data_IF_055999107346
#
_entry.id   IF_055999107346
#
_cell.length_a   1.000
_cell.length_b   1.000
_cell.length_c   1.000
_cell.angle_alpha   90.00
_cell.angle_beta   90.00
_cell.angle_gamma   90.00
#
_symmetry.space_group_name_H-M   'P 1'
#
loop_
_entity.id
_entity.type
_entity.pdbx_description
1 polymer ?
#
# COMPACT_ATOMS: atom_id res chain seq x y z
N UNK A 1 4.20 -28.78 48.78
CA UNK A 1 4.76 -29.40 48.34
C UNK A 1 3.69 -28.67 46.71
N UNK A 2 4.63 -28.15 45.84
CA UNK A 2 3.93 -27.69 44.21
C UNK A 2 3.25 -28.60 43.59
N UNK A 3 2.70 -28.71 42.90
CA UNK A 3 2.14 -29.48 42.22
C UNK A 3 3.52 -29.24 40.70
N UNK A 4 3.91 -30.32 40.28
CA UNK A 4 4.59 -30.66 38.95
C UNK A 4 3.59 -30.68 37.52
N UNK A 5 3.90 -29.51 36.73
CA UNK A 5 3.41 -29.66 35.66
C UNK A 5 3.55 -30.76 34.83
N UNK A 6 3.03 -31.16 34.06
CA UNK A 6 2.94 -32.17 32.93
C UNK A 6 3.66 -31.22 31.63
N UNK A 7 4.09 -31.95 30.79
CA UNK A 7 4.67 -31.12 30.06
C UNK A 7 3.24 -31.55 28.68
N UNK A 8 3.38 -30.65 27.85
CA UNK A 8 2.03 -30.87 26.80
C UNK A 8 2.98 -31.07 25.68
N UNK A 9 2.32 -32.47 25.25
CA UNK A 9 3.13 -32.77 23.85
C UNK A 9 2.73 -31.28 22.81
N UNK A 10 3.91 -31.86 22.28
CA UNK A 10 4.37 -30.66 20.75
C UNK A 10 3.55 -31.38 19.63
N UNK A 11 2.86 -30.73 19.64
CA UNK A 11 1.40 -31.17 18.10
C UNK A 11 2.49 -30.26 16.87
N UNK A 12 2.82 -31.42 16.42
CA UNK A 12 3.69 -31.58 15.14
C UNK A 12 2.67 -30.24 14.24
N UNK A 13 3.46 -29.47 14.09
CA UNK A 13 3.37 -28.27 12.88
C UNK A 13 3.34 -29.33 11.45
N UNK A 14 1.98 -29.64 11.02
CA UNK A 14 1.99 -30.21 9.27
C UNK A 14 2.67 -28.47 8.42
N UNK A 15 3.89 -28.93 8.00
CA UNK A 15 4.02 -28.50 7.01
C UNK A 15 3.32 -28.14 5.89
N UNK A 16 2.33 -27.48 5.58
CA UNK A 16 1.37 -26.87 4.49
C UNK A 16 2.57 -27.31 3.39
N UNK A 17 2.02 -28.12 2.08
CA UNK A 17 2.61 -28.43 0.98
C UNK A 17 3.08 -27.22 0.30
N UNK A 18 4.56 -27.03 -0.56
CA UNK A 18 5.02 -25.83 -0.99
C UNK A 18 3.63 -25.67 -2.37
N UNK A 19 3.78 -26.46 -2.94
CA UNK A 19 2.15 -26.66 -3.51
C UNK A 19 1.29 -25.07 -4.03
N UNK A 20 1.12 -25.09 -2.53
CA UNK A 20 0.09 -23.71 -2.54
C UNK A 20 0.72 -22.59 -2.88
N UNK A 21 1.98 -21.96 -2.83
CA UNK A 21 2.10 -21.19 -2.80
C UNK A 21 2.41 -20.53 -4.45
N UNK A 22 2.86 -21.73 -5.43
CA UNK A 22 3.18 -21.86 -6.68
C UNK A 22 1.94 -21.45 -7.33
N UNK A 23 0.86 -21.72 -7.03
CA UNK A 23 -0.16 -21.81 -7.95
C UNK A 23 -1.66 -20.57 -7.99
N UNK A 24 -1.14 -19.38 -6.58
CA UNK A 24 -2.04 -18.09 -6.47
C UNK A 24 -1.61 -17.12 -6.88
N UNK A 25 -0.33 -16.99 -7.91
CA UNK A 25 0.01 -15.87 -8.74
C UNK A 25 0.07 -15.77 -10.20
N UNK A 26 -0.58 -16.34 -10.48
CA UNK A 26 -0.12 -17.22 -12.29
C UNK A 26 -1.28 -15.75 -13.41
N UNK A 27 -1.50 -15.29 -12.66
CA UNK A 27 -2.21 -13.98 -13.71
C UNK A 27 -2.11 -13.05 -12.79
N UNK A 28 -1.44 -12.02 -12.95
CA UNK A 28 -0.98 -10.64 -13.35
C UNK A 28 -1.11 -10.06 -14.99
N UNK A 29 -2.06 -9.55 -14.71
CA UNK A 29 -2.43 -9.37 -16.09
C UNK A 29 -2.73 -7.96 -16.16
N UNK A 30 -1.50 -6.94 -16.78
CA UNK A 30 -1.43 -5.01 -16.83
C UNK A 30 -2.53 -5.56 -18.35
N UNK A 31 -3.39 -4.54 -18.02
CA UNK A 31 -4.03 -3.85 -18.97
C UNK A 31 -3.84 -2.69 -19.60
N UNK A 32 -3.61 -2.55 -21.08
CA UNK A 32 -2.97 -1.23 -21.50
C UNK A 32 -3.87 0.16 -21.30
N UNK A 33 -3.55 1.20 -21.04
CA UNK A 33 -4.25 2.32 -20.86
C UNK A 33 -5.02 2.63 -22.13
N UNK A 34 -5.98 2.39 -22.74
CA UNK A 34 -7.26 3.39 -23.23
C UNK A 34 -7.68 4.63 -22.73
N UNK A 35 -7.20 5.33 -23.08
CA UNK A 35 -7.58 7.51 -21.82
C UNK A 35 -8.77 7.27 -21.89
N UNK A 36 -9.77 6.89 -20.62
CA UNK A 36 -10.65 7.15 -20.21
C UNK A 36 -11.10 6.66 -18.69
N UNK A 37 -10.77 7.59 -17.93
CA UNK A 37 -11.30 7.31 -16.32
C UNK A 37 -12.48 6.36 -16.51
N UNK A 38 -12.62 4.70 -15.86
CA UNK A 38 -13.58 4.31 -15.77
C UNK A 38 -14.50 4.94 -14.96
N UNK A 39 -15.63 5.59 -15.31
CA UNK A 39 -16.36 6.25 -14.19
C UNK A 39 -16.72 5.55 -13.14
N UNK A 40 -16.56 3.94 -12.90
CA UNK A 40 -16.73 3.02 -11.57
C UNK A 40 -15.79 2.66 -10.53
N UNK A 41 -14.71 3.05 -9.69
CA UNK A 41 -14.48 2.35 -9.08
C UNK A 41 -14.80 1.09 -8.29
N UNK A 42 -15.26 0.18 -9.41
CA UNK A 42 -16.12 -1.24 -8.63
C UNK A 42 -15.17 -1.86 -7.52
N UNK A 43 -15.96 -2.06 -6.45
CA UNK A 43 -15.14 -3.02 -5.32
C UNK A 43 -16.28 -4.30 -5.67
N UNK A 44 -15.68 -5.03 -6.60
CA UNK A 44 -16.76 -5.90 -7.11
C UNK A 44 -16.66 -7.06 -6.01
N UNK A 45 -17.70 -7.96 -5.61
CA UNK A 45 -17.07 -8.96 -4.82
C UNK A 45 -17.98 -10.19 -5.47
N UNK A 46 -17.13 -10.56 -6.42
CA UNK A 46 -17.08 -12.08 -6.68
C UNK A 46 -17.27 -13.11 -5.75
N UNK A 47 -17.93 -13.93 -5.22
CA UNK A 47 -17.74 -15.43 -4.77
C UNK A 47 -15.95 -16.01 -4.39
N UNK A 48 -15.31 -15.71 -3.72
CA UNK A 48 -13.77 -15.64 -3.22
C UNK A 48 -12.71 -14.99 -3.93
N UNK A 49 -13.00 -14.08 -4.53
CA UNK A 49 -12.13 -13.61 -5.33
C UNK A 49 -12.48 -12.09 -4.91
N UNK A 50 -11.25 -11.22 -4.03
CA UNK A 50 -10.89 -9.96 -3.94
C UNK A 50 -10.59 -9.11 -5.23
N UNK A 51 -10.74 -8.24 -5.88
CA UNK A 51 -9.96 -7.17 -6.47
C UNK A 51 -9.69 -6.38 -6.14
N UNK A 52 -8.09 -5.76 -6.10
CA UNK A 52 -7.99 -4.44 -5.02
C UNK A 52 -7.34 -3.68 -6.63
N UNK A 53 -7.75 -2.49 -6.39
CA UNK A 53 -7.26 -1.36 -7.61
C UNK A 53 -6.69 -0.53 -7.21
N UNK A 54 -5.06 -0.75 -7.57
CA UNK A 54 -3.72 0.10 -7.13
C UNK A 54 -3.73 1.20 -7.98
N UNK A 55 -4.20 2.38 -7.66
CA UNK A 55 -3.96 3.21 -8.54
C UNK A 55 -2.62 3.88 -8.22
N UNK A 56 -1.63 3.42 -8.16
CA UNK A 56 0.02 4.32 -8.00
C UNK A 56 0.18 5.76 -9.19
N UNK A 57 -0.44 6.71 -8.34
CA UNK A 57 0.45 7.97 -8.89
C UNK A 57 1.92 7.63 -8.73
N UNK A 58 3.04 8.46 -9.16
CA UNK A 58 4.25 8.79 -8.90
C UNK A 58 5.12 9.10 -9.90
N UNK A 59 5.64 10.49 -8.83
CA UNK A 59 6.36 11.34 -9.66
C UNK A 59 7.63 11.11 -10.08
N UNK A 60 7.77 11.82 -11.66
CA UNK A 60 8.99 11.29 -12.35
C UNK A 60 10.26 12.31 -11.31
N UNK A 61 11.32 11.68 -10.84
CA UNK A 61 12.11 12.11 -10.50
C UNK A 61 13.40 12.05 -11.04
N UNK A 62 14.32 12.70 -11.73
CA UNK A 62 15.50 12.88 -12.08
C UNK A 62 16.52 11.98 -11.35
N UNK A 63 16.70 10.64 -11.97
CA UNK A 63 17.89 10.07 -10.71
C UNK A 63 18.34 8.33 -11.04
N UNK A 64 18.96 7.91 -12.03
CA UNK A 64 19.60 6.64 -12.43
C UNK A 64 18.74 6.00 -13.67
N UNK A 65 19.54 6.08 -14.37
CA UNK A 65 19.11 5.58 -15.72
C UNK A 65 18.47 3.83 -15.74
N UNK A 66 19.26 3.19 -14.84
CA UNK A 66 18.43 1.99 -15.17
C UNK A 66 16.91 1.57 -14.54
N UNK A 67 16.50 2.40 -14.24
CA UNK A 67 15.20 1.99 -13.08
C UNK A 67 13.89 3.54 -13.51
N UNK A 68 14.17 4.24 -14.81
CA UNK A 68 13.71 5.15 -15.57
C UNK A 68 12.04 5.03 -15.83
N UNK A 69 12.27 3.88 -16.59
CA UNK A 69 11.30 2.73 -17.63
C UNK A 69 9.55 2.43 -16.37
N UNK A 70 10.24 2.13 -15.15
CA UNK A 70 9.21 1.61 -14.47
C UNK A 70 8.94 2.38 -13.47
N UNK A 71 7.58 2.51 -12.50
CA UNK A 71 7.26 3.09 -11.23
C UNK A 71 7.55 2.14 -9.92
N UNK A 72 7.14 0.91 -10.66
CA UNK A 72 7.69 -0.09 -9.24
C UNK A 72 8.39 -1.07 -10.39
N UNK A 73 9.59 -1.50 -10.12
CA UNK A 73 9.88 -2.96 -10.24
C UNK A 73 10.34 -3.69 -9.30
N UNK A 74 9.84 -4.70 -9.05
CA UNK A 74 10.36 -6.15 -8.32
C UNK A 74 10.44 -7.29 -9.15
N UNK A 75 11.76 -7.46 -8.80
CA UNK A 75 12.47 -8.77 -9.42
C UNK A 75 12.73 -9.76 -8.61
N UNK A 76 12.11 -10.98 -8.56
CA UNK A 76 12.27 -12.58 -7.49
C UNK A 76 12.20 -12.15 -5.84
N UNK A 77 11.15 -11.29 -5.61
CA UNK A 77 10.61 -10.72 -4.76
C UNK A 77 10.22 -11.97 -3.55
N UNK A 78 10.80 -12.48 -2.42
CA UNK A 78 9.22 -12.94 -1.43
C UNK A 78 9.14 -12.29 -0.35
N UNK A 79 7.73 -12.51 -0.09
CA UNK A 79 7.59 -11.89 1.06
C UNK A 79 7.28 -12.46 1.86
N UNK A 80 7.66 -12.00 3.55
CA UNK A 80 7.30 -12.93 5.06
C UNK A 80 6.23 -11.97 5.71
N UNK A 81 5.60 -12.53 6.29
CA UNK A 81 5.50 -11.87 7.89
C UNK A 81 6.20 -12.13 8.86
N UNK A 82 6.64 -10.63 9.35
CA UNK A 82 7.09 -10.93 10.19
C UNK A 82 6.93 -9.56 11.23
N UNK A 83 7.17 -10.18 13.23
CA UNK A 83 6.23 -9.62 13.93
C UNK A 83 7.03 -8.43 14.37
N UNK A 84 7.78 -7.52 13.67
CA UNK A 84 8.65 -6.13 14.00
C UNK A 84 8.96 -6.14 12.70
N UNK A 85 8.77 -6.05 11.65
CA UNK A 85 10.14 -5.87 10.32
C UNK A 85 10.79 -4.97 10.25
N UNK A 86 10.83 -3.74 10.96
CA UNK A 86 11.66 -2.64 11.16
C UNK A 86 12.71 -2.63 12.58
N UNK A 87 11.93 -3.36 13.21
CA UNK A 87 13.35 -3.74 14.48
C UNK A 87 14.37 -3.83 14.44
N UNK A 88 15.13 -3.71 15.70
CA UNK A 88 16.75 -4.27 15.74
C UNK A 88 16.89 -5.73 15.63
N UNK A 89 15.92 -6.48 15.15
CA UNK A 89 16.06 -7.91 14.32
C UNK A 89 16.82 -8.25 13.63
N UNK A 90 18.11 -8.73 13.49
CA UNK A 90 19.08 -8.83 12.06
C UNK A 90 18.04 -9.96 11.35
N UNK A 91 17.95 -9.45 9.75
CA UNK A 91 17.49 -10.74 8.29
C UNK A 91 17.01 -11.79 8.93
N UNK A 92 18.53 -12.24 8.90
CA UNK A 92 18.85 -13.63 9.19
C UNK A 92 17.70 -14.40 10.00
N UNK A 93 17.35 -13.76 11.37
CA UNK A 93 16.44 -14.00 12.53
C UNK A 93 14.86 -13.89 11.71
N UNK A 94 14.81 -12.92 11.22
CA UNK A 94 13.23 -12.21 10.56
C UNK A 94 13.23 -13.16 9.10
N UNK A 95 13.93 -13.75 8.33
CA UNK A 95 13.92 -15.03 7.52
C UNK A 95 13.39 -16.68 8.03
N UNK A 96 14.02 -16.74 9.32
CA UNK A 96 14.01 -18.01 9.94
C UNK A 96 12.64 -18.00 10.88
N UNK A 97 12.58 -16.93 11.32
CA UNK A 97 10.95 -16.94 12.41
C UNK A 97 9.82 -16.20 11.31
N UNK A 98 10.17 -15.60 9.96
CA UNK A 98 8.85 -15.34 9.46
C UNK A 98 8.22 -15.96 8.30
N UNK A 99 6.71 -16.25 8.62
CA UNK A 99 5.88 -16.75 7.38
C UNK A 99 6.38 -16.24 6.28
N UNK A 100 6.69 -17.25 5.32
CA UNK A 100 6.62 -16.87 3.91
C UNK A 100 4.86 -16.87 3.05
N UNK A 101 4.90 -16.03 2.66
CA UNK A 101 3.71 -15.34 2.11
C UNK A 101 3.25 -16.02 0.71
N UNK A 102 4.82 -14.91 0.19
CA UNK A 102 4.75 -15.14 -1.28
C UNK A 102 6.50 -15.27 -1.80
N UNK A 103 6.60 -16.11 -3.03
CA UNK A 103 8.17 -16.06 -3.34
C UNK A 103 7.47 -16.17 -4.97
N UNK A 104 9.26 -15.53 -5.60
CA UNK A 104 9.58 -15.48 -6.86
C UNK A 104 8.19 -14.41 -7.41
N UNK A 105 8.03 -13.34 -6.65
CA UNK A 105 7.49 -12.36 -7.31
C UNK A 105 8.17 -11.35 -8.49
N UNK A 106 7.37 -11.21 -9.65
CA UNK A 106 8.22 -10.56 -10.42
C UNK A 106 6.73 -9.12 -10.98
N UNK A 107 7.01 -7.96 -10.23
CA UNK A 107 6.39 -6.95 -10.61
C UNK A 107 6.92 -5.99 -11.74
N UNK A 108 6.66 -5.44 -12.58
CA UNK A 108 7.29 -3.63 -13.64
C UNK A 108 5.82 -3.69 -13.95
N UNK A 109 5.65 -2.28 -13.42
CA UNK A 109 4.54 -0.81 -13.40
C UNK A 109 5.22 0.58 -14.35
N UNK A 110 4.80 0.67 -15.75
CA UNK A 110 5.28 1.96 -15.78
C UNK A 110 4.35 3.28 -15.79
N UNK A 111 4.89 4.60 -16.27
CA UNK A 111 4.09 5.58 -15.56
C UNK A 111 3.11 5.10 -16.03
N UNK A 112 1.81 5.63 -15.80
CA UNK A 112 0.80 5.63 -16.62
C UNK A 112 -0.77 4.59 -16.70
N UNK A 113 0.31 3.54 -16.47
CA UNK A 113 -0.26 2.16 -16.26
C UNK A 113 -1.17 1.34 -15.36
N UNK A 114 -2.27 0.92 -15.93
CA UNK A 114 -3.16 0.82 -14.70
C UNK A 114 -3.33 -1.04 -14.10
N UNK A 115 -2.77 -1.80 -13.15
CA UNK A 115 -2.52 -2.70 -12.76
C UNK A 115 -3.98 -3.39 -11.67
N UNK A 116 -4.38 -4.30 -12.40
CA UNK A 116 -5.24 -5.16 -11.00
C UNK A 116 -4.34 -6.32 -10.80
N UNK A 117 -4.31 -6.55 -9.66
CA UNK A 117 -3.94 -7.71 -8.63
C UNK A 117 -4.90 -8.61 -8.13
N UNK A 118 -5.00 -9.57 -9.11
CA UNK A 118 -6.13 -10.40 -8.84
C UNK A 118 -6.03 -11.67 -8.24
N UNK A 119 -6.90 -12.83 -7.10
CA UNK A 119 -6.27 -13.49 -6.64
C UNK A 119 -7.11 -13.91 -5.32
N UNK A 120 -7.30 -14.93 -5.12
CA UNK A 120 -8.20 -15.96 -4.10
C UNK A 120 -7.86 -14.94 -2.62
N UNK A 121 -8.70 -15.07 -1.88
CA UNK A 121 -8.72 -14.23 -0.65
C UNK A 121 -7.34 -15.21 0.06
N UNK A 122 -6.48 -14.16 0.74
CA UNK A 122 -5.52 -15.09 1.90
C UNK A 122 -4.09 -15.34 0.52
N UNK A 123 -4.12 -15.05 -0.62
CA UNK A 123 -3.26 -15.08 -1.91
C UNK A 123 -1.91 -13.85 -1.71
N UNK A 124 -2.17 -13.41 -0.61
CA UNK A 124 -0.93 -12.42 -0.14
C UNK A 124 -0.98 -11.03 -1.13
N UNK A 125 -1.98 -10.80 -1.45
CA UNK A 125 -2.20 -9.55 -2.53
C UNK A 125 -2.00 -8.67 -1.29
N UNK A 126 -2.51 -8.46 -0.02
CA UNK A 126 -2.50 -6.99 0.95
C UNK A 126 -1.15 -7.50 1.05
N UNK A 127 -0.31 -8.55 1.15
CA UNK A 127 1.22 -8.43 2.01
C UNK A 127 1.80 -7.62 0.57
N UNK A 128 1.66 -7.85 -0.58
CA UNK A 128 2.33 -7.73 -1.80
C UNK A 128 2.05 -5.75 -1.40
N UNK A 129 1.16 -5.18 -1.54
CA UNK A 129 0.99 -3.96 -1.32
C UNK A 129 1.25 -3.45 -0.47
N UNK A 130 1.56 -3.74 0.89
CA UNK A 130 2.15 -3.23 2.26
C UNK A 130 3.70 -3.88 2.22
N UNK A 131 4.29 -4.24 1.25
CA UNK A 131 5.72 -4.25 1.20
C UNK A 131 5.98 -3.23 -0.33
N UNK A 132 5.07 -2.49 -1.00
CA UNK A 132 5.27 -1.31 -1.95
C UNK A 132 5.26 -0.36 -0.66
N UNK A 133 4.46 0.38 0.07
CA UNK A 133 4.80 1.29 0.37
C UNK A 133 5.25 1.29 1.97
N UNK A 134 6.33 0.16 2.10
CA UNK A 134 6.96 -0.10 2.87
C UNK A 134 6.28 0.09 4.75
N UNK A 135 5.06 -0.86 4.73
CA UNK A 135 4.35 -1.24 6.39
C UNK A 135 4.82 -2.59 6.09
N UNK A 136 5.44 -3.37 5.35
CA UNK A 136 6.49 -4.36 5.52
C UNK A 136 7.94 -4.69 4.63
N UNK A 137 8.98 -5.16 5.27
CA UNK A 137 9.99 -5.28 5.00
C UNK A 137 10.53 -6.10 3.91
N UNK A 138 11.00 -5.52 2.70
CA UNK A 138 11.65 -6.03 1.79
C UNK A 138 12.26 -7.16 2.18
N UNK A 139 12.87 -8.46 2.30
CA UNK A 139 13.78 -9.37 2.78
C UNK A 139 14.66 -9.84 1.89
N UNK A 140 14.08 -10.09 0.49
CA UNK A 140 15.01 -11.13 -0.37
C UNK A 140 14.54 -10.20 -1.87
N UNK A 141 15.01 -10.40 -2.99
CA UNK A 141 14.99 -9.96 -4.35
C UNK A 141 15.33 -8.85 -4.11
N UNK A 142 14.93 -8.04 -5.58
CA UNK A 142 15.06 -6.52 -6.17
C UNK A 142 13.53 -5.86 -6.02
N UNK A 143 13.67 -4.92 -4.98
CA UNK A 143 12.38 -4.09 -5.06
C UNK A 143 12.79 -2.86 -5.30
N UNK A 144 12.13 -1.89 -6.46
CA UNK A 144 12.37 -0.53 -6.26
C UNK A 144 10.99 -0.25 -6.73
N UNK A 145 10.09 0.85 -6.15
CA UNK A 145 9.25 2.15 -6.17
C UNK A 145 9.40 3.28 -5.77
N UNK A 146 9.11 3.87 -6.86
CA UNK A 146 9.01 5.60 -6.55
C UNK A 146 10.68 6.44 -6.74
N UNK A 147 11.26 5.23 -7.29
CA UNK A 147 12.80 5.80 -7.51
C UNK A 147 13.63 5.36 -5.71
N UNK A 148 12.84 4.78 -4.75
CA UNK A 148 13.30 4.20 -3.88
C UNK A 148 13.77 2.66 -3.58
N UNK A 149 14.79 1.57 -3.26
CA UNK A 149 14.81 0.92 -3.15
C UNK A 149 14.82 0.09 -1.52
N UNK A 150 13.56 -0.61 -1.78
CA UNK A 150 12.93 -0.76 -0.93
C UNK A 150 13.88 -2.01 -0.35
N UNK A 151 14.72 -2.92 -0.18
CA UNK A 151 15.50 -3.46 0.29
C UNK A 151 16.37 -2.88 1.24
N UNK A 152 16.83 -1.36 1.12
CA UNK A 152 17.92 -0.47 1.45
C UNK A 152 16.97 0.95 1.80
N UNK A 153 15.84 0.22 2.18
CA UNK A 153 14.83 1.55 2.44
C UNK A 153 15.09 1.54 4.28
N UNK A 154 15.62 2.70 4.77
CA UNK A 154 15.97 3.13 6.47
C UNK A 154 14.09 3.49 6.56
N UNK A 155 13.92 3.56 8.15
CA UNK A 155 12.80 3.73 8.98
C UNK A 155 12.20 5.03 8.87
N UNK A 156 13.56 6.11 8.83
CA UNK A 156 13.52 7.78 8.26
C UNK A 156 13.03 8.01 6.78
N UNK A 157 13.03 7.15 5.69
CA UNK A 157 13.23 7.27 4.70
C UNK A 157 12.09 6.69 4.40
N UNK A 158 10.78 6.00 4.65
CA UNK A 158 9.54 5.36 4.47
C UNK A 158 8.21 6.98 4.19
N UNK A 159 8.39 7.82 5.43
CA UNK A 159 7.77 9.04 4.58
C UNK A 159 7.80 9.69 3.45
N UNK A 160 9.19 9.63 3.19
CA UNK A 160 9.68 10.07 1.64
C UNK A 160 8.84 9.36 0.33
N UNK A 161 9.30 7.67 1.18
CA UNK A 161 8.41 7.43 -0.14
C UNK A 161 6.82 7.27 -0.31
N UNK A 162 6.42 7.17 1.02
CA UNK A 162 4.70 7.25 0.78
C UNK A 162 4.37 8.79 0.70
N UNK A 163 5.04 9.82 0.72
CA UNK A 163 4.76 11.02 0.23
C UNK A 163 4.46 10.61 -1.61
N UNK A 164 5.51 10.25 -2.19
CA UNK A 164 5.60 9.88 -3.55
C UNK A 164 4.16 8.97 -3.96
N UNK A 165 4.06 8.16 -3.10
CA UNK A 165 3.09 7.57 -3.57
C UNK A 165 1.55 7.42 -2.84
N UNK A 166 0.35 7.48 -4.28
CA UNK A 166 -1.03 7.96 -3.25
C UNK A 166 -1.68 6.68 -2.56
N UNK A 167 -2.13 6.42 -1.55
CA UNK A 167 -2.40 5.03 -0.84
C UNK A 167 -3.97 5.70 -0.88
N UNK A 168 -4.86 4.64 -0.89
CA UNK A 168 -6.38 4.79 -1.20
C UNK A 168 -6.41 3.02 -0.29
N UNK A 169 -6.42 3.28 0.95
CA UNK A 169 -7.30 1.93 2.07
C UNK A 169 -9.23 1.58 1.94
N UNK A 170 -8.80 0.28 2.33
CA UNK A 170 -9.99 -0.06 2.00
C UNK A 170 -11.28 0.27 2.99
N UNK A 171 -10.83 0.72 3.83
CA UNK A 171 -11.35 0.97 5.31
C UNK A 171 -11.07 2.50 5.68
N UNK A 172 -10.63 3.32 4.58
CA UNK A 172 -10.97 4.52 4.27
C UNK A 172 -10.13 5.33 5.89
N UNK A 173 -9.90 4.79 6.32
CA UNK A 173 -8.97 5.02 7.78
C UNK A 173 -8.78 6.49 7.60
N UNK A 174 -10.41 7.36 7.88
CA UNK A 174 -10.12 8.31 8.11
C UNK A 174 -10.52 8.89 9.64
N UNK A 175 -10.22 9.72 9.88
CA UNK A 175 -10.13 10.46 11.51
C UNK A 175 -11.92 11.36 12.16
N UNK A 176 -11.78 10.23 12.74
CA UNK A 176 -13.63 10.02 12.56
C UNK A 176 -14.12 11.64 13.90
N UNK A 177 -13.24 11.77 14.92
CA UNK A 177 -13.10 13.33 15.39
C UNK A 177 -12.82 14.43 15.17
N UNK A 178 -12.29 14.41 13.50
CA UNK A 178 -11.95 15.34 12.75
C UNK A 178 -12.84 15.69 11.38
N UNK A 179 -13.10 16.86 11.08
CA UNK A 179 -14.41 16.78 9.96
C UNK A 179 -12.95 16.99 8.90
N UNK A 180 -13.84 17.01 7.47
CA UNK A 180 -13.51 16.74 5.98
C UNK A 180 -12.12 17.82 6.16
N UNK A 181 -12.14 18.86 6.43
CA UNK A 181 -10.70 19.90 6.21
C UNK A 181 -9.34 19.33 7.37
N UNK A 182 -9.78 18.78 7.76
CA UNK A 182 -8.57 18.63 9.49
C UNK A 182 -8.11 17.14 8.77
N UNK A 183 -8.95 16.42 8.39
CA UNK A 183 -8.48 15.12 7.72
C UNK A 183 -7.24 14.95 7.08
N UNK A 184 -7.64 16.37 6.13
CA UNK A 184 -6.18 16.49 5.07
C UNK A 184 -5.08 17.73 5.37
N UNK A 185 -5.30 18.55 6.14
CA UNK A 185 -5.06 19.42 7.33
C UNK A 185 -3.49 18.86 7.80
N UNK A 186 -3.81 17.72 8.46
CA UNK A 186 -3.14 16.59 9.39
C UNK A 186 -2.12 16.11 8.26
N UNK A 187 -2.40 15.50 7.33
CA UNK A 187 -1.67 14.68 6.25
C UNK A 187 -0.79 15.57 5.97
N UNK A 188 -1.04 17.02 5.49
CA UNK A 188 -0.22 17.97 4.92
C UNK A 188 0.94 18.45 6.12
N UNK A 189 0.60 18.50 7.24
CA UNK A 189 1.32 18.91 8.51
C UNK A 189 2.35 17.39 8.95
N UNK A 190 2.03 15.95 8.40
CA UNK A 190 2.78 15.07 8.82
C UNK A 190 4.08 15.09 7.46
N UNK A 191 2.87 15.18 6.34
CA UNK A 191 3.91 15.16 5.21
C UNK A 191 5.05 16.35 4.86
N UNK A 192 5.13 17.36 6.29
CA UNK A 192 6.28 18.30 6.14
C UNK A 192 5.87 19.88 5.22
N UNK A 193 4.93 19.85 5.42
CA UNK A 193 4.60 21.51 4.82
C UNK A 193 4.31 22.11 6.01
N UNK A 194 4.84 23.50 5.97
CA UNK A 194 5.04 24.48 6.53
C UNK A 194 3.97 25.63 6.56
N UNK A 195 3.66 26.23 5.47
CA UNK A 195 3.03 27.66 5.29
C UNK A 195 1.40 27.10 5.17
N UNK A 196 0.77 27.91 6.25
CA UNK A 196 -0.60 27.89 6.42
C UNK A 196 -1.64 28.01 4.95
N UNK A 197 -0.78 28.80 4.29
CA UNK A 197 -1.91 29.55 3.36
C UNK A 197 -1.55 28.54 1.98
N UNK A 198 -0.25 28.15 1.71
CA UNK A 198 -0.05 26.84 0.71
C UNK A 198 -1.03 25.56 1.27
N UNK A 199 -1.40 25.41 2.31
CA UNK A 199 -1.84 23.74 3.04
C UNK A 199 -3.13 24.41 2.36
N UNK A 200 -3.42 25.16 3.00
CA UNK A 200 -5.20 25.69 2.27
C UNK A 200 -5.58 25.88 1.09
N UNK A 201 -4.63 26.15 0.42
CA UNK A 201 -4.83 26.20 -0.92
C UNK A 201 -5.14 25.36 -2.06
N UNK A 202 -3.83 24.08 -1.53
CA UNK A 202 -3.60 22.98 -1.94
C UNK A 202 -5.29 22.19 -1.48
N UNK A 203 -5.28 22.32 -0.12
CA UNK A 203 -6.67 21.50 0.22
C UNK A 203 -7.87 21.58 -0.58
N UNK A 204 -7.84 22.88 -1.01
CA UNK A 204 -9.42 23.85 -1.78
C UNK A 204 -9.09 23.14 -2.92
N UNK A 205 -7.98 23.24 -3.37
CA UNK A 205 -7.93 22.64 -4.83
C UNK A 205 -8.27 21.26 -5.05
N UNK A 206 -8.09 20.41 -3.92
CA UNK A 206 -7.93 18.70 -4.07
C UNK A 206 -9.17 18.59 -3.62
N UNK A 207 -10.31 18.99 -2.65
CA UNK A 207 -11.80 18.97 -2.51
C UNK A 207 -12.23 19.20 -3.91
N UNK A 208 -12.33 20.96 -4.61
CA UNK A 208 -12.44 21.12 -5.65
C UNK A 208 -12.49 19.64 -6.90
N UNK A 209 -11.69 19.14 -6.83
CA UNK A 209 -11.26 18.18 -7.83
C UNK A 209 -12.12 16.31 -7.39
N UNK A 210 -12.47 16.39 -5.97
CA UNK A 210 -13.44 15.78 -5.58
C UNK A 210 -14.75 15.52 -5.73
N UNK A 211 -15.37 17.16 -5.65
CA UNK A 211 -16.41 17.57 -5.91
C UNK A 211 -16.97 17.86 -4.01
N UNK A 212 -15.78 18.12 -3.00
CA UNK A 212 -16.09 18.25 -1.76
C UNK A 212 -15.86 19.81 -1.32
N UNK A 213 -15.50 20.50 -1.95
CA UNK A 213 -15.29 21.99 -1.71
C UNK A 213 -16.08 22.23 -0.73
N UNK A 214 -17.70 22.40 -0.78
CA UNK A 214 -18.58 22.84 -0.07
C UNK A 214 -19.11 22.27 1.22
N UNK A 215 -18.05 21.05 1.71
CA UNK A 215 -18.11 20.24 2.65
C UNK A 215 -17.06 19.69 3.43
N UNK A 216 -16.11 20.79 3.59
CA UNK A 216 -15.06 21.20 4.07
C UNK A 216 -15.22 21.16 6.14
N UNK A 217 -16.13 21.58 5.89
CA UNK A 217 -16.34 21.64 7.48
C UNK A 217 -17.11 20.50 7.99
N UNK A 218 -17.68 19.19 7.08
CA UNK A 218 -18.59 18.58 8.00
C UNK A 218 -17.44 17.18 8.16
N UNK A 219 -18.17 16.41 9.47
CA UNK A 219 -17.72 15.10 9.73
C UNK A 219 -17.73 14.32 8.96
N UNK A 220 -16.95 13.07 8.72
CA UNK A 220 -16.77 12.24 8.14
C UNK A 220 -18.18 11.13 8.31
N UNK A 221 -18.85 10.95 9.03
CA UNK A 221 -20.24 10.27 9.87
C UNK A 221 -21.30 11.09 8.86
N UNK A 222 -20.80 12.45 8.59
CA UNK A 222 -22.04 13.18 7.93
C UNK A 222 -22.14 13.20 6.29
N UNK A 223 -21.18 12.35 5.79
CA UNK A 223 -20.70 12.42 4.51
C UNK A 223 -21.45 11.12 4.28
N UNK A 224 -21.84 10.63 2.90
CA UNK A 224 -22.17 9.46 2.43
C UNK A 224 -21.11 8.65 2.20
N UNK A 225 -21.09 7.08 1.37
CA UNK A 225 -19.61 6.15 1.51
C UNK A 225 -18.97 6.72 0.45
N UNK A 226 -19.94 7.19 -0.77
CA UNK A 226 -19.70 7.75 -1.99
C UNK A 226 -18.66 9.08 -1.46
N UNK A 227 -18.95 10.19 -0.82
CA UNK A 227 -18.27 11.13 -0.33
C UNK A 227 -16.99 10.65 0.58
N UNK A 228 -17.29 9.70 1.27
CA UNK A 228 -16.21 9.61 2.31
C UNK A 228 -14.92 8.54 1.17
N UNK A 229 -15.26 8.03 0.19
CA UNK A 229 -14.36 7.49 -0.70
C UNK A 229 -13.97 8.94 -1.63
N UNK A 230 -14.73 9.29 -1.81
CA UNK A 230 -13.94 10.61 -2.61
C UNK A 230 -12.80 11.47 -1.32
N UNK A 231 -13.25 11.94 -0.34
CA UNK A 231 -12.44 12.48 0.65
C UNK A 231 -10.81 11.52 0.81
N UNK A 232 -11.06 9.88 0.97
CA UNK A 232 -9.99 9.42 0.92
C UNK A 232 -9.02 9.39 -0.53
N UNK A 233 -9.81 9.74 -1.61
CA UNK A 233 -8.78 9.69 -2.77
C UNK A 233 -8.36 11.16 -2.55
N UNK A 234 -8.91 12.32 -2.41
CA UNK A 234 -8.51 13.51 -2.25
C UNK A 234 -7.19 13.81 -1.32
N UNK A 235 -6.90 12.91 0.03
CA UNK A 235 -6.15 12.58 0.90
C UNK A 235 -5.16 12.39 0.05
N UNK A 236 -5.21 10.91 -0.86
CA UNK A 236 -4.33 10.37 -1.25
C UNK A 236 -3.38 11.67 -2.58
N UNK A 237 -4.47 12.53 -3.37
CA UNK A 237 -3.41 13.48 -3.67
C UNK A 237 -2.79 14.77 -3.45
N UNK A 238 -3.33 14.61 -2.01
CA UNK A 238 -2.45 16.11 -1.23
C UNK A 238 -0.87 16.41 -1.90
N UNK A 239 -0.24 15.20 -2.05
CA UNK A 239 0.86 15.17 -2.12
C UNK A 239 1.42 15.46 -3.61
N UNK A 240 0.33 15.39 -4.48
CA UNK A 240 1.04 15.24 -6.12
C UNK A 240 1.46 14.12 -6.58
N UNK A 241 0.64 12.92 -6.40
CA UNK A 241 1.68 11.60 -6.67
C UNK A 241 0.81 11.78 -8.20
N UNK A 242 2.28 11.16 -8.93
CA UNK A 242 2.12 11.57 -10.25
C UNK A 242 2.06 9.28 -10.61
#
# INVERSE_FOLDING_TARGET
PKPRRRPVPKQQAERLPQSIAREGLREIRAAPASGRLPERFFTGRMKGIRIFCLSLFVRKTERNAMNEKYVVNLRDVAIYHADNPFGSCSEKKLLQRGEMVLSEVNLSVAPGEFVYLIGRVGSGKSSLLKTLYAEMQLLTGKGYVAGFDLRRLRRKDIPYLRRRIGIVFQDYQLLTDRNVFMNLYYVMKATGWKREQEIRERIDRVLGLVELGSKSYKMPFELSGGEQQRLVIARALLNDPQ
#
